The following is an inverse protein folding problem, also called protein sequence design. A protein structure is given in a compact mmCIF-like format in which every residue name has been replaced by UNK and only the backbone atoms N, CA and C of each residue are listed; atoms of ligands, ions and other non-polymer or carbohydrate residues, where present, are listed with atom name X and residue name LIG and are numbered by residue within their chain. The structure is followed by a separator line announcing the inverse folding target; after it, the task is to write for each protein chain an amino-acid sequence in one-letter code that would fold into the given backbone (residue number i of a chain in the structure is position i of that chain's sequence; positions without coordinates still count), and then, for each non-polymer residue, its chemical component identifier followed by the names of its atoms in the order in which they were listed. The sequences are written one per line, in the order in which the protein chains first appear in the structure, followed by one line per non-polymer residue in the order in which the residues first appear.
data_IF_974144345421
#
_entry.id   IF_974144345421
#
_cell.length_a   1.000
_cell.length_b   1.000
_cell.length_c   1.000
_cell.angle_alpha   90.00
_cell.angle_beta   90.00
_cell.angle_gamma   90.00
#
_symmetry.space_group_name_H-M   'P 1'
#
loop_
_entity.id
_entity.type
_entity.pdbx_description
1 polymer ?
#
# COMPACT_ATOMS: atom_id res chain seq x y z
N UNK A 1 -15.29 5.55 -10.47
CA UNK A 1 -14.54 6.17 -11.34
C UNK A 1 -14.19 7.06 -10.67
N UNK A 2 -12.56 7.28 -11.12
CA UNK A 2 -11.78 8.48 -10.36
C UNK A 2 -11.03 9.62 -11.42
N UNK A 3 -10.71 10.50 -11.66
CA UNK A 3 -9.46 11.12 -12.45
C UNK A 3 -8.07 11.28 -11.96
N UNK A 4 -7.67 10.32 -12.54
CA UNK A 4 -6.32 10.21 -11.94
C UNK A 4 -5.31 10.24 -12.69
N UNK A 5 -4.29 11.57 -12.42
CA UNK A 5 -3.15 12.05 -13.26
C UNK A 5 -4.09 11.90 -14.73
N UNK A 6 -5.02 12.57 -15.16
CA UNK A 6 -5.53 12.91 -16.17
C UNK A 6 -6.34 11.86 -17.41
N UNK A 7 -6.22 10.93 -16.21
CA UNK A 7 -7.14 9.71 -17.08
C UNK A 7 -8.16 9.62 -16.35
N UNK A 8 -9.39 8.91 -17.07
CA UNK A 8 -10.47 8.54 -16.59
C UNK A 8 -10.46 7.09 -16.17
N UNK A 9 -10.45 6.62 -14.82
CA UNK A 9 -10.16 5.19 -14.51
C UNK A 9 -11.46 4.56 -13.86
N UNK A 10 -12.05 3.61 -14.12
CA UNK A 10 -12.58 2.86 -12.92
C UNK A 10 -12.51 3.00 -11.57
N UNK A 11 -12.60 2.68 -10.58
CA UNK A 11 -11.90 2.17 -9.09
C UNK A 11 -12.42 0.85 -8.85
N UNK A 12 -11.42 -0.14 -8.39
CA UNK A 12 -11.86 -1.16 -7.79
C UNK A 12 -11.33 -1.32 -6.57
N UNK A 13 -12.24 -1.75 -5.22
CA UNK A 13 -11.52 -1.78 -4.00
C UNK A 13 -11.41 -3.38 -3.43
N UNK A 14 -10.10 -3.69 -3.25
CA UNK A 14 -9.69 -4.71 -3.07
C UNK A 14 -8.49 -4.88 -1.58
N UNK A 15 -8.69 -6.08 -1.38
CA UNK A 15 -7.86 -6.54 -0.24
C UNK A 15 -6.89 -7.34 -0.90
N UNK A 16 -5.38 -7.33 -0.99
CA UNK A 16 -4.28 -8.42 -0.98
C UNK A 16 -3.51 -8.98 -0.24
N UNK A 17 -4.07 -9.04 1.23
CA UNK A 17 -3.40 -9.80 1.90
C UNK A 17 -4.06 -10.37 3.16
N UNK A 18 -4.45 -11.72 2.89
CA UNK A 18 -5.11 -12.64 3.29
C UNK A 18 -4.98 -13.76 3.37
N UNK A 19 -5.38 -14.23 5.17
CA UNK A 19 -5.49 -15.77 5.42
C UNK A 19 -6.15 -16.95 5.58
N UNK A 20 -6.15 -17.69 5.67
CA UNK A 20 -8.08 -18.93 5.14
C UNK A 20 -6.98 -19.77 6.13
N UNK A 21 -7.86 -20.65 6.12
CA UNK A 21 -8.00 -22.04 7.17
C UNK A 21 -6.83 -23.06 6.03
N UNK A 22 -6.48 -22.91 4.98
CA UNK A 22 -5.09 -23.37 4.44
C UNK A 22 -4.00 -22.85 4.81
N UNK A 23 -3.73 -21.64 6.31
CA UNK A 23 -2.72 -21.43 6.66
C UNK A 23 -3.12 -21.58 8.27
N UNK A 24 -3.27 -20.24 8.83
CA UNK A 24 -3.74 -20.04 10.38
C UNK A 24 -4.98 -18.63 10.29
N UNK A 25 -5.61 -18.96 9.40
CA UNK A 25 -6.83 -17.78 9.50
C UNK A 25 -7.93 -19.16 9.81
N UNK A 26 -9.00 -18.04 9.90
CA UNK A 26 -10.18 -18.78 10.70
C UNK A 26 -11.30 -19.29 10.00
N UNK A 27 -11.44 -18.88 8.53
CA UNK A 27 -12.01 -18.75 7.51
C UNK A 27 -11.61 -19.53 6.50
N UNK A 28 -12.35 -20.20 6.14
CA UNK A 28 -11.95 -21.46 5.16
C UNK A 28 -12.14 -20.20 3.55
N UNK A 29 -11.18 -20.45 2.30
CA UNK A 29 -11.09 -19.50 1.38
C UNK A 29 -12.32 -18.94 0.73
N UNK A 30 -12.88 -19.99 0.21
CA UNK A 30 -14.48 -19.50 0.23
C UNK A 30 -15.42 -18.96 0.98
N UNK A 31 -15.24 -18.69 2.74
CA UNK A 31 -16.13 -18.39 3.59
C UNK A 31 -15.07 -16.49 3.94
N UNK A 32 -14.07 -16.42 3.79
CA UNK A 32 -13.22 -15.53 3.38
C UNK A 32 -13.70 -14.78 2.17
N UNK A 33 -13.74 -15.03 0.93
CA UNK A 33 -14.58 -14.40 -0.67
C UNK A 33 -16.14 -14.34 -0.36
N UNK A 34 -16.53 -14.81 0.45
CA UNK A 34 -17.94 -14.19 0.60
C UNK A 34 -18.05 -13.25 1.52
N UNK A 35 -17.33 -13.16 2.50
CA UNK A 35 -17.15 -11.64 3.49
C UNK A 35 -16.68 -10.54 2.66
N UNK A 36 -15.71 -10.86 1.77
CA UNK A 36 -15.28 -9.55 1.18
C UNK A 36 -16.15 -9.05 0.09
N UNK A 37 -16.91 -9.89 -0.36
CA UNK A 37 -17.95 -9.72 -1.60
C UNK A 37 -19.44 -9.22 -1.06
N UNK A 38 -19.76 -9.93 0.31
CA UNK A 38 -21.03 -9.20 0.97
C UNK A 38 -20.53 -8.12 1.50
N UNK A 39 -19.63 -7.50 1.41
CA UNK A 39 -18.72 -5.96 1.53
C UNK A 39 -19.13 -5.12 0.51
N UNK A 40 -18.61 -6.24 -0.52
CA UNK A 40 -18.49 -4.95 -1.96
C UNK A 40 -16.84 -4.98 -1.95
N UNK A 41 -16.00 -5.67 -2.05
CA UNK A 41 -15.04 -5.45 -2.86
C UNK A 41 -15.32 -6.11 -4.21
N UNK A 42 -14.16 -5.79 -4.92
CA UNK A 42 -13.93 -6.60 -6.19
C UNK A 42 -13.01 -6.68 -6.66
N UNK A 43 -11.53 -7.22 -6.23
CA UNK A 43 -10.24 -7.61 -6.39
C UNK A 43 -9.88 -8.42 -4.75
N UNK A 44 -9.40 -9.93 -4.69
CA UNK A 44 -8.55 -10.49 -3.53
C UNK A 44 -7.94 -10.96 -4.33
N UNK A 45 -6.65 -11.22 -2.52
CA UNK A 45 -5.51 -11.73 -2.80
C UNK A 45 -5.84 -12.98 -2.08
N UNK A 46 -5.64 -14.15 -1.74
CA UNK A 46 -5.51 -14.84 -0.55
C UNK A 46 -4.14 -15.69 -0.72
N UNK A 47 -3.35 -15.14 0.54
CA UNK A 47 -2.13 -15.08 0.89
C UNK A 47 -1.69 -16.06 2.35
N UNK A 48 -2.14 -17.02 1.94
CA UNK A 48 -1.77 -17.78 2.70
C UNK A 48 -0.42 -18.43 3.22
N UNK A 49 0.33 -18.18 4.24
CA UNK A 49 1.58 -18.34 4.82
C UNK A 49 2.44 -19.45 4.11
N UNK A 50 3.39 -19.84 2.98
CA UNK A 50 4.13 -20.81 2.53
C UNK A 50 3.68 -21.84 1.97
N UNK A 51 2.30 -21.29 1.46
CA UNK A 51 0.83 -22.34 0.79
C UNK A 51 0.27 -21.48 -0.63
N UNK A 52 0.03 -21.48 -1.41
CA UNK A 52 -0.76 -21.38 -2.76
C UNK A 52 -1.99 -21.83 -2.30
N UNK A 53 -2.76 -20.94 -2.53
CA UNK A 53 -4.35 -22.22 -3.03
C UNK A 53 -4.32 -21.70 -4.43
N UNK A 54 -5.22 -23.38 -4.93
CA UNK A 54 -5.75 -23.27 -6.13
C UNK A 54 -6.79 -22.41 -6.45
N UNK A 55 -6.61 -21.59 -7.21
CA UNK A 55 -7.72 -20.56 -7.71
C UNK A 55 -8.99 -21.10 -8.09
N UNK A 56 -9.05 -22.55 -9.10
CA UNK A 56 -10.05 -22.59 -9.75
C UNK A 56 -11.06 -23.81 -8.40
N UNK A 57 -10.53 -23.65 -7.46
CA UNK A 57 -10.98 -24.80 -6.58
C UNK A 57 -12.01 -23.43 -5.21
N UNK A 58 -11.93 -21.89 -5.61
CA UNK A 58 -12.83 -21.28 -4.84
C UNK A 58 -13.68 -20.70 -5.45
N UNK A 59 -14.86 -20.65 -4.76
CA UNK A 59 -15.37 -19.30 -5.71
C UNK A 59 -15.64 -18.35 -5.04
N UNK A 60 -15.15 -17.01 -6.10
CA UNK A 60 -14.78 -15.84 -6.50
C UNK A 60 -15.90 -14.95 -6.22
N UNK A 61 -17.01 -15.52 -5.96
CA UNK A 61 -18.07 -14.72 -5.45
C UNK A 61 -18.34 -13.28 -6.04
N UNK A 62 -18.09 -13.86 -7.67
CA UNK A 62 -18.22 -12.42 -8.70
C UNK A 62 -16.90 -11.28 -8.41
N UNK A 63 -16.04 -11.45 -7.47
CA UNK A 63 -14.66 -10.54 -7.41
C UNK A 63 -13.82 -11.26 -8.19
N UNK A 64 -12.72 -10.51 -9.13
CA UNK A 64 -11.05 -11.13 -9.30
C UNK A 64 -10.78 -11.92 -8.13
N UNK A 65 -10.46 -12.79 -7.81
CA UNK A 65 -9.38 -13.67 -7.25
C UNK A 65 -8.04 -13.71 -7.97
N UNK A 66 -6.89 -12.96 -7.59
CA UNK A 66 -5.43 -13.50 -7.91
C UNK A 66 -4.70 -14.10 -6.40
N UNK A 67 -3.54 -15.11 -7.65
CA UNK A 67 -2.98 -16.08 -7.12
C UNK A 67 -1.51 -15.22 -5.87
N UNK A 68 -1.47 -15.65 -4.70
CA UNK A 68 -0.99 -14.90 -3.94
C UNK A 68 -0.61 -16.06 -2.82
N UNK A 69 0.38 -15.79 -2.25
CA UNK A 69 1.35 -16.41 -0.99
C UNK A 69 2.14 -15.18 0.01
N UNK A 70 1.60 -15.43 1.25
CA UNK A 70 2.84 -15.02 2.09
C UNK A 70 4.13 -15.79 2.13
N UNK A 71 4.92 -15.12 2.39
CA UNK A 71 6.51 -16.52 2.25
C UNK A 71 7.48 -15.61 3.33
N UNK A 72 7.88 -16.10 4.14
CA UNK A 72 8.80 -15.45 5.34
C UNK A 72 10.34 -16.50 5.38
N UNK A 73 10.73 -15.26 4.58
CA UNK A 73 12.59 -15.85 4.17
C UNK A 73 12.89 -15.38 5.43
N UNK A 74 14.03 -15.75 5.98
CA UNK A 74 15.56 -15.38 6.70
C UNK A 74 15.95 -14.03 6.22
N UNK A 75 16.10 -13.32 6.92
CA UNK A 75 16.94 -11.77 6.38
C UNK A 75 17.11 -10.48 7.21
N UNK A 76 18.15 -9.94 6.95
CA UNK A 76 18.80 -8.55 7.80
C UNK A 76 19.52 -9.37 9.25
N UNK A 77 18.79 -8.04 9.70
CA UNK A 77 19.55 -8.11 11.57
C UNK A 77 18.27 -9.18 12.38
N UNK A 78 17.58 -9.51 11.53
CA UNK A 78 16.41 -10.45 12.03
C UNK A 78 15.80 -11.92 11.01
N UNK A 79 15.68 -13.21 11.93
CA UNK A 79 15.45 -14.01 11.01
C UNK A 79 14.13 -14.49 10.54
N UNK A 80 13.60 -13.13 10.78
CA UNK A 80 11.86 -12.91 9.96
C UNK A 80 11.66 -11.94 9.12
N UNK A 81 11.36 -11.95 8.26
CA UNK A 81 10.66 -10.94 7.06
C UNK A 81 9.53 -11.47 6.50
N UNK A 82 8.59 -10.79 6.47
CA UNK A 82 7.40 -11.56 5.51
C UNK A 82 7.44 -10.44 4.17
N UNK A 83 7.00 -11.57 3.15
CA UNK A 83 6.96 -11.08 1.56
C UNK A 83 5.67 -11.26 1.34
N UNK A 84 4.99 -10.47 0.25
CA UNK A 84 3.89 -10.27 0.05
C UNK A 84 3.56 -10.78 -1.53
N UNK A 85 3.70 -12.04 -2.04
CA UNK A 85 3.39 -12.24 -3.07
C UNK A 85 2.43 -12.38 -4.00
N UNK A 86 1.98 -11.30 -4.73
CA UNK A 86 1.02 -11.54 -5.67
C UNK A 86 0.90 -12.24 -7.48
N UNK A 87 0.14 -12.54 -8.10
CA UNK A 87 0.17 -13.13 -9.28
C UNK A 87 1.22 -14.24 -9.41
N UNK A 88 1.36 -15.08 -8.27
CA UNK A 88 2.58 -16.06 -8.38
C UNK A 88 1.79 -17.63 -8.80
N UNK A 89 2.91 -18.28 -9.48
CA UNK A 89 1.24 -19.76 -10.03
C UNK A 89 1.56 -20.48 -8.95
N UNK A 90 0.48 -21.40 -8.77
CA UNK A 90 0.00 -22.61 -7.93
C UNK A 90 1.44 -23.31 -7.50
N UNK A 91 2.26 -23.68 -8.17
CA UNK A 91 3.17 -24.58 -7.96
C UNK A 91 4.61 -23.75 -7.44
N UNK A 92 4.26 -22.73 -7.28
CA UNK A 92 5.27 -21.20 -6.77
C UNK A 92 6.49 -21.39 -5.96
N UNK A 93 5.39 -22.18 -4.56
CA UNK A 93 6.08 -22.71 -3.53
C UNK A 93 7.04 -23.82 -3.51
N UNK A 94 8.36 -23.88 -3.66
CA UNK A 94 8.93 -25.03 -3.40
C UNK A 94 9.60 -25.09 -1.34
N UNK A 95 9.57 -26.24 -1.54
CA UNK A 95 10.43 -27.10 -0.25
C UNK A 95 11.16 -26.08 0.84
N UNK A 96 12.04 -25.56 -0.04
CA UNK A 96 12.66 -24.10 0.82
C UNK A 96 12.45 -23.16 1.12
N UNK A 97 11.68 -22.56 -0.29
CA UNK A 97 10.67 -21.65 0.36
C UNK A 97 10.00 -21.74 1.33
N UNK A 98 8.75 -22.73 1.57
CA UNK A 98 8.28 -23.47 2.35
C UNK A 98 8.85 -23.89 4.17
N UNK A 99 10.12 -23.57 4.21
CA UNK A 99 10.92 -24.19 4.98
C UNK A 99 10.69 -22.87 6.43
N UNK A 100 11.02 -23.10 7.45
CA UNK A 100 11.77 -22.12 8.32
C UNK A 100 12.02 -21.07 8.22
N UNK A 101 12.33 -19.73 8.31
CA UNK A 101 13.52 -18.93 8.00
C UNK A 101 14.84 -19.46 9.40
N UNK A 102 15.86 -19.72 8.77
CA UNK A 102 17.17 -20.10 9.64
C UNK A 102 17.85 -18.60 10.16
N UNK A 103 17.93 -18.37 11.50
CA UNK A 103 18.93 -17.21 11.75
C UNK A 103 20.64 -17.05 11.34
N UNK A 104 20.57 -15.84 10.48
CA UNK A 104 21.83 -15.62 9.92
C UNK A 104 22.02 -15.90 8.77
N UNK A 105 21.17 -16.42 8.13
CA UNK A 105 20.47 -16.51 6.53
C UNK A 105 20.08 -15.48 5.84
N UNK A 106 20.21 -15.29 4.62
CA UNK A 106 19.18 -13.72 3.93
C UNK A 106 18.54 -14.42 2.50
N UNK A 107 17.67 -15.22 2.65
CA UNK A 107 17.39 -15.78 1.21
C UNK A 107 15.98 -14.09 0.68
N UNK A 108 16.16 -12.93 1.73
CA UNK A 108 14.76 -12.44 0.68
C UNK A 108 14.79 -11.69 -0.53
N UNK A 109 16.22 -11.18 -0.90
CA UNK A 109 16.37 -11.11 -2.66
C UNK A 109 16.27 -12.21 -3.35
N UNK A 110 16.61 -13.18 -2.95
CA UNK A 110 15.81 -14.38 -4.19
C UNK A 110 14.48 -14.96 -4.04
N UNK A 111 14.00 -14.68 -2.98
CA UNK A 111 12.15 -14.68 -3.16
C UNK A 111 11.99 -13.41 -3.96
N UNK A 112 12.85 -12.35 -3.87
CA UNK A 112 11.74 -11.04 -4.06
C UNK A 112 12.20 -11.25 -5.85
N UNK A 113 13.80 -11.88 -6.56
CA UNK A 113 13.49 -12.27 -7.94
C UNK A 113 13.26 -13.55 -8.78
N UNK A 114 12.92 -14.94 -7.90
CA UNK A 114 11.79 -15.31 -7.91
C UNK A 114 9.87 -15.17 -8.15
N UNK A 115 9.48 -14.31 -7.62
CA UNK A 115 8.60 -13.71 -7.58
C UNK A 115 8.26 -12.80 -9.13
N UNK A 116 9.54 -12.03 -9.38
CA UNK A 116 9.72 -10.90 -10.74
C UNK A 116 10.16 -12.24 -11.97
N UNK A 117 10.90 -12.88 -11.83
CA UNK A 117 10.71 -13.93 -13.02
C UNK A 117 9.21 -14.53 -12.98
N UNK A 118 8.43 -15.07 -12.05
CA UNK A 118 7.66 -15.61 -12.59
C UNK A 118 6.37 -14.91 -12.76
N UNK A 119 6.54 -13.80 -12.84
CA UNK A 119 5.86 -12.08 -13.35
C UNK A 119 4.97 -12.00 -12.53
N UNK A 120 5.27 -11.90 -10.71
CA UNK A 120 4.32 -11.71 -10.66
C UNK A 120 4.57 -10.44 -9.90
N UNK A 121 4.00 -9.87 -8.36
CA UNK A 121 4.51 -8.96 -7.82
C UNK A 121 5.01 -8.86 -6.30
N UNK A 122 6.22 -8.40 -5.64
CA UNK A 122 7.04 -8.58 -4.46
C UNK A 122 6.51 -7.74 -3.48
N UNK A 123 5.55 -6.75 -2.57
CA UNK A 123 5.70 -6.43 -1.48
C UNK A 123 6.03 -6.62 0.05
N UNK A 124 6.53 -5.82 0.68
CA UNK A 124 7.17 -5.71 1.79
C UNK A 124 5.91 -5.64 3.10
N UNK A 125 5.46 -6.78 3.45
CA UNK A 125 4.51 -6.62 4.11
C UNK A 125 4.75 -6.23 5.55
N UNK A 126 3.94 -5.58 6.29
CA UNK A 126 4.25 -4.93 7.48
C UNK A 126 5.48 -4.43 8.02
N UNK A 127 6.50 -3.79 7.91
CA UNK A 127 7.80 -3.94 7.81
C UNK A 127 8.12 -3.35 9.07
N UNK A 128 7.65 -2.63 10.34
CA UNK A 128 7.44 -2.37 11.32
C UNK A 128 6.87 -3.43 12.25
N UNK A 129 5.86 -4.18 12.28
CA UNK A 129 5.42 -5.64 12.92
C UNK A 129 6.69 -6.46 12.57
N UNK A 130 7.49 -6.56 11.28
CA UNK A 130 8.66 -7.26 11.07
C UNK A 130 9.88 -7.00 11.86
N UNK A 131 9.86 -5.53 12.29
CA UNK A 131 11.05 -4.92 13.14
C UNK A 131 12.22 -4.30 11.95
N UNK A 132 11.93 -4.28 11.01
CA UNK A 132 12.66 -3.49 9.44
C UNK A 132 13.15 -2.36 9.51
N UNK A 133 14.11 -1.90 9.27
CA UNK A 133 14.40 -0.42 9.28
C UNK A 133 14.58 -0.21 7.64
N UNK A 134 14.14 1.18 7.49
CA UNK A 134 14.20 1.59 6.50
C UNK A 134 15.48 1.02 5.09
N UNK A 135 16.48 1.25 5.60
CA UNK A 135 18.01 0.22 4.79
C UNK A 135 18.03 -0.51 4.68
N UNK A 136 17.25 -1.10 5.66
CA UNK A 136 16.91 -2.83 5.08
C UNK A 136 16.40 -3.51 3.81
N UNK A 137 14.96 -2.45 3.94
CA UNK A 137 13.71 -2.52 3.32
C UNK A 137 14.98 -2.10 1.03
N UNK A 138 15.46 -0.81 1.87
CA UNK A 138 15.91 -0.31 0.65
C UNK A 138 17.19 -0.86 -0.11
N UNK A 139 17.52 -2.20 0.29
CA UNK A 139 18.77 -3.00 -0.17
C UNK A 139 18.09 -4.28 -0.85
N UNK A 140 16.63 -4.12 -0.46
CA UNK A 140 16.35 -5.01 -1.98
C UNK A 140 15.93 -4.43 -2.72
N UNK A 141 16.07 -4.89 -4.08
CA UNK A 141 15.78 -4.92 -5.46
C UNK A 141 15.12 -5.64 -6.01
N UNK A 142 13.77 -4.72 -6.76
CA UNK A 142 12.45 -5.19 -7.70
C UNK A 142 11.72 -5.27 -6.65
N UNK A 143 11.30 -4.93 -5.35
CA UNK A 143 10.24 -4.91 -5.22
C UNK A 143 8.97 -4.39 -5.55
N UNK A 144 7.86 -4.69 -5.54
CA UNK A 144 7.08 -3.91 -5.81
C UNK A 144 6.44 -2.82 -5.41
N UNK A 145 6.45 -2.74 -3.63
CA UNK A 145 6.11 -1.69 -2.84
C UNK A 145 6.04 -2.60 -1.81
N UNK A 146 5.54 -1.84 -0.36
CA UNK A 146 5.23 -2.01 1.03
C UNK A 146 3.98 -2.09 1.47
N UNK A 147 3.92 -2.31 2.93
CA UNK A 147 2.08 -1.82 2.89
C UNK A 147 2.73 -0.90 4.23
N UNK A 148 1.67 0.39 3.74
CA UNK A 148 1.73 1.77 5.07
C UNK A 148 0.41 1.47 5.81
N UNK A 149 -0.52 0.63 5.92
CA UNK A 149 -1.45 -0.18 6.89
C UNK A 149 -1.59 -1.30 6.63
N UNK A 150 -1.54 -2.22 7.96
CA UNK A 150 -1.64 -3.52 8.42
C UNK A 150 -2.85 -3.49 9.42
N UNK A 151 -4.15 -4.02 8.98
CA UNK A 151 -5.31 -4.35 10.03
C UNK A 151 -4.86 -4.88 11.17
N UNK A 152 -4.60 -5.91 11.01
CA UNK A 152 -4.41 -7.37 11.95
C UNK A 152 -2.97 -7.11 13.12
N UNK A 153 -2.15 -6.02 12.46
CA UNK A 153 -0.97 -5.29 13.36
C UNK A 153 -1.28 -4.36 14.66
N UNK A 154 -2.32 -3.76 14.17
CA UNK A 154 -3.09 -2.72 15.02
C UNK A 154 -2.85 -2.83 16.82
N UNK A 155 -3.14 -4.30 16.91
CA UNK A 155 -3.80 -4.30 18.33
C UNK A 155 -2.18 -4.86 19.41
N UNK A 156 -1.25 -4.57 19.03
CA UNK A 156 0.40 -4.10 19.28
C UNK A 156 0.79 -2.78 18.75
N UNK A 157 0.17 -1.88 18.16
CA UNK A 157 0.43 -0.32 17.94
C UNK A 157 1.70 -0.49 16.49
N UNK A 158 1.60 -1.64 15.54
CA UNK A 158 2.47 -1.44 14.66
C UNK A 158 1.42 -1.93 13.13
N UNK A 159 0.37 -0.83 13.04
CA UNK A 159 -0.57 -0.55 12.08
C UNK A 159 0.25 -0.06 11.17
N UNK A 160 1.19 0.87 11.30
CA UNK A 160 1.30 2.36 10.07
C UNK A 160 2.78 1.94 9.80
N UNK A 161 3.35 2.07 8.32
CA UNK A 161 4.03 2.28 8.13
C UNK A 161 4.75 3.33 7.59
N UNK A 162 4.38 4.76 7.68
CA UNK A 162 4.38 5.77 7.06
C UNK A 162 5.47 6.70 7.50
N UNK A 163 6.06 6.21 8.51
CA UNK A 163 7.46 6.67 8.79
C UNK A 163 8.58 5.90 7.63
N UNK A 164 8.40 4.32 8.13
CA UNK A 164 9.09 4.17 6.83
C UNK A 164 9.08 4.49 5.08
N UNK A 165 8.13 4.61 5.38
CA UNK A 165 7.72 4.50 3.52
C UNK A 165 8.27 6.44 3.41
N UNK A 166 8.48 7.36 4.05
CA UNK A 166 8.47 8.53 3.46
C UNK A 166 10.22 8.27 4.06
N UNK A 167 10.81 8.11 4.88
CA UNK A 167 12.14 7.87 4.73
C UNK A 167 12.86 6.90 3.43
N UNK A 168 12.06 5.43 2.82
CA UNK A 168 12.38 5.13 1.31
C UNK A 168 12.28 6.32 0.39
N UNK A 169 11.13 6.77 0.34
CA UNK A 169 10.93 8.18 -0.74
C UNK A 169 12.06 8.96 -0.59
N UNK A 170 12.69 9.41 1.10
CA UNK A 170 13.95 10.10 0.92
C UNK A 170 15.35 9.53 0.66
N UNK A 171 15.34 8.08 0.22
CA UNK A 171 16.05 7.42 -0.58
C UNK A 171 16.41 7.58 -1.90
N UNK A 172 15.16 8.31 -2.83
CA UNK A 172 14.52 8.05 -3.62
C UNK A 172 13.88 6.67 -4.48
N UNK A 173 13.69 5.88 -3.54
CA UNK A 173 12.83 4.73 -3.66
C UNK A 173 11.08 5.35 -4.65
N UNK A 174 10.80 4.70 -5.28
CA UNK A 174 9.35 5.22 -5.99
C UNK A 174 8.50 3.96 -5.23
N UNK A 175 8.54 3.04 -4.23
CA UNK A 175 7.48 2.68 -3.59
C UNK A 175 6.64 2.85 -3.79
N UNK A 176 5.17 2.13 -4.04
CA UNK A 176 4.09 2.52 -3.77
C UNK A 176 3.50 1.76 -2.36
N UNK A 177 2.30 2.12 -1.44
CA UNK A 177 1.85 1.23 -0.42
C UNK A 177 0.93 1.00 -0.14
N UNK A 178 0.53 -0.07 -0.40
CA UNK A 178 -0.73 -0.97 -0.03
C UNK A 178 -1.49 -0.77 1.39
N UNK A 179 -3.10 -0.20 1.52
CA UNK A 179 -3.25 -0.64 2.79
C UNK A 179 -4.52 -1.93 2.94
N UNK A 180 -4.12 -3.07 3.57
CA UNK A 180 -4.67 -4.47 3.91
C UNK A 180 -5.41 -4.69 4.87
N UNK A 181 -5.59 -5.63 5.27
CA UNK A 181 -6.38 -6.42 6.25
C UNK A 181 -5.54 -7.49 6.52
N UNK A 182 -4.54 -8.21 5.84
CA UNK A 182 -3.76 -9.28 6.46
C UNK A 182 -4.58 -10.74 7.80
N UNK A 183 -5.73 -10.83 6.99
CA UNK A 183 -6.90 -11.15 8.05
C UNK A 183 -6.70 -12.66 8.52
N UNK A 184 -6.68 -13.03 10.05
CA UNK A 184 -6.80 -14.27 10.45
C UNK A 184 -7.72 -13.97 11.59
N UNK A 185 -8.53 -13.26 11.90
CA UNK A 185 -9.83 -13.50 12.74
C UNK A 185 -10.75 -12.44 12.01
N UNK A 186 -11.96 -12.45 12.69
CA UNK A 186 -13.16 -11.97 12.90
C UNK A 186 -12.96 -10.29 12.94
N UNK A 187 -11.69 -9.77 13.84
CA UNK A 187 -11.76 -8.23 13.85
C UNK A 187 -10.70 -7.61 13.45
N UNK A 188 -9.80 -9.00 12.16
CA UNK A 188 -9.23 -8.21 11.35
C UNK A 188 -9.75 -7.68 10.29
N UNK A 189 -11.12 -8.02 9.73
CA UNK A 189 -11.89 -7.61 8.63
C UNK A 189 -12.31 -6.22 8.31
N UNK A 190 -11.86 -5.98 7.47
CA UNK A 190 -12.50 -4.27 6.48
C UNK A 190 -11.40 -3.53 7.36
N UNK A 191 -10.46 -3.05 8.21
CA UNK A 191 -10.06 -2.13 8.69
C UNK A 191 -9.33 -1.17 7.76
N UNK A 192 -8.83 -1.97 6.31
CA UNK A 192 -7.72 -1.11 5.42
C UNK A 192 -8.10 -1.78 4.21
N UNK A 193 -8.13 -0.77 3.25
CA UNK A 193 -7.99 -1.68 1.49
C UNK A 193 -6.83 -0.45 0.61
N UNK A 194 -7.03 -1.44 -0.50
CA UNK A 194 -6.45 -0.56 -1.97
C UNK A 194 -7.60 -0.23 -2.85
N UNK A 195 -8.08 0.73 -3.32
CA UNK A 195 -8.83 1.46 -4.48
C UNK A 195 -7.62 1.15 -5.72
N UNK A 196 -7.73 0.49 -6.48
CA UNK A 196 -7.25 0.24 -7.64
C UNK A 196 -7.85 0.91 -8.69
N UNK A 197 -7.01 1.79 -9.80
CA UNK A 197 -7.81 2.87 -10.52
C UNK A 197 -7.08 2.56 -11.57
N UNK A 198 -8.07 1.35 -12.67
CA UNK A 198 -7.45 0.77 -14.03
C UNK A 198 -8.77 0.60 -15.11
N UNK A 199 -8.75 0.64 -16.50
CA UNK A 199 -9.90 0.74 -17.31
C UNK A 199 -10.74 -0.30 -16.74
N UNK A 200 -10.19 -1.35 -16.83
CA UNK A 200 -11.15 -2.90 -16.82
C UNK A 200 -10.78 -3.82 -15.53
N UNK A 201 -11.26 -4.66 -14.77
CA UNK A 201 -11.01 -5.67 -14.02
C UNK A 201 -10.44 -6.77 -14.49
N UNK A 202 -9.29 -6.78 -15.23
CA UNK A 202 -8.57 -8.22 -15.37
C UNK A 202 -7.75 -8.20 -14.51
N UNK A 203 -6.90 -9.78 -14.48
CA UNK A 203 -5.75 -9.36 -13.68
C UNK A 203 -4.69 -8.69 -14.51
N UNK A 204 -4.57 -8.31 -16.08
CA UNK A 204 -3.23 -7.85 -16.26
C UNK A 204 -3.73 -6.06 -16.10
N UNK A 205 -5.05 -5.74 -16.04
CA UNK A 205 -5.26 -4.74 -15.97
C UNK A 205 -4.96 -4.24 -14.33
N UNK A 206 -5.36 -4.44 -13.20
CA UNK A 206 -5.07 -4.77 -12.40
C UNK A 206 -3.46 -4.89 -11.53
N UNK A 207 -2.86 -6.02 -12.24
CA UNK A 207 -1.34 -6.11 -12.16
C UNK A 207 -0.48 -4.95 -12.58
N UNK A 208 -1.22 -4.33 -13.85
CA UNK A 208 -0.29 -3.17 -14.53
C UNK A 208 -0.35 -1.74 -13.73
N UNK A 209 -1.59 -1.88 -13.41
CA UNK A 209 -2.27 -0.64 -12.12
C UNK A 209 -1.27 -0.71 -11.05
N UNK A 210 -1.23 -1.95 -10.26
CA UNK A 210 -0.56 -2.30 -8.99
C UNK A 210 1.33 -1.97 -9.49
N UNK A 211 1.76 -2.33 -10.52
CA UNK A 211 3.17 -2.14 -10.73
C UNK A 211 3.49 -0.55 -11.46
N UNK A 212 2.53 0.24 -12.05
CA UNK A 212 2.33 1.56 -11.95
C UNK A 212 2.18 2.86 -10.71
N UNK A 213 1.61 2.12 -9.70
CA UNK A 213 1.26 2.72 -8.37
C UNK A 213 -0.52 3.39 -9.09
N UNK A 214 -0.82 2.82 -9.84
CA UNK A 214 -2.12 3.52 -10.17
C UNK A 214 -2.97 2.80 -9.13
N UNK A 215 -3.10 3.65 -8.46
CA UNK A 215 -4.19 3.05 -6.73
C UNK A 215 -3.94 3.98 -5.36
N UNK A 216 -4.81 4.17 -5.04
CA UNK A 216 -4.55 4.64 -3.20
C UNK A 216 -4.92 3.71 -2.20
N UNK A 217 -4.55 3.84 -0.90
CA UNK A 217 -4.58 2.94 0.27
C UNK A 217 -5.50 3.89 1.16
N UNK A 218 -6.44 3.29 1.75
CA UNK A 218 -7.37 3.83 2.76
C UNK A 218 -7.93 2.67 3.82
N UNK A 219 -8.40 3.55 4.45
CA UNK A 219 -9.28 2.98 5.71
C UNK A 219 -10.67 3.74 5.68
N UNK A 220 -10.96 4.72 4.93
CA UNK A 220 -12.61 4.84 4.58
C UNK A 220 -12.47 6.25 3.75
N UNK A 221 -11.36 7.15 3.59
CA UNK A 221 -11.94 8.47 2.97
C UNK A 221 -11.34 8.19 1.77
N UNK A 222 -12.16 8.95 0.91
CA UNK A 222 -11.59 8.75 -0.83
C UNK A 222 -11.02 9.74 -1.82
N UNK A 223 -10.10 9.22 -2.61
CA UNK A 223 -10.47 10.17 -3.71
C UNK A 223 -10.87 10.04 -4.76
N UNK A 224 -11.32 11.31 -5.42
CA UNK A 224 -12.16 11.52 -6.60
C UNK A 224 -11.63 11.94 -7.54
N UNK A 225 -9.99 12.65 -7.41
CA UNK A 225 -9.71 13.39 -8.17
C UNK A 225 -8.13 13.34 -7.82
N UNK A 226 -7.07 12.79 -8.27
CA UNK A 226 -5.74 13.11 -8.25
C UNK A 226 -5.09 14.08 -9.61
N UNK A 227 -4.52 15.22 -9.63
CA UNK A 227 -3.80 15.39 -10.54
C UNK A 227 -2.39 16.23 -10.42
N UNK A 228 -1.50 16.16 -11.69
CA UNK A 228 -0.40 16.95 -11.04
C UNK A 228 0.27 17.43 -12.75
N UNK A 229 -0.09 18.96 -12.68
CA UNK A 229 -0.15 20.12 -13.48
C UNK A 229 0.53 21.00 -13.85
N UNK A 230 2.02 20.74 -14.24
CA UNK A 230 2.60 22.38 -14.30
C UNK A 230 2.89 23.16 -13.43
N UNK A 231 3.56 21.86 -11.87
CA UNK A 231 4.24 22.11 -10.80
C UNK A 231 2.53 22.11 -9.77
N UNK A 232 1.71 22.20 -10.31
CA UNK A 232 0.18 22.17 -9.56
C UNK A 232 -0.21 20.71 -8.75
N UNK A 233 -0.09 20.69 -8.07
CA UNK A 233 -0.82 19.25 -7.07
C UNK A 233 -2.56 19.30 -7.01
N UNK A 234 -3.03 18.49 -7.28
CA UNK A 234 -4.54 19.18 -6.92
C UNK A 234 -5.18 17.49 -6.64
N UNK A 235 -5.88 17.27 -5.39
CA UNK A 235 -6.83 16.13 -4.78
C UNK A 235 -8.36 17.07 -4.73
N UNK A 236 -9.31 16.12 -5.04
CA UNK A 236 -11.15 15.85 -4.67
C UNK A 236 -11.04 14.46 -3.69
N UNK A 237 -11.46 14.91 -2.90
CA UNK A 237 -11.94 13.79 -1.71
C UNK A 237 -13.10 14.01 -1.32
N UNK A 238 -13.53 12.89 -0.73
CA UNK A 238 -14.57 12.51 0.65
C UNK A 238 -14.08 13.70 1.68
N UNK A 239 -15.49 13.97 2.02
CA UNK A 239 -15.18 15.11 3.63
C UNK A 239 -14.14 14.76 4.39
N UNK A 240 -13.18 15.53 4.73
CA UNK A 240 -12.10 15.29 5.76
C UNK A 240 -11.84 16.12 6.88
N UNK A 241 -10.82 16.13 7.85
CA UNK A 241 -10.93 16.99 9.17
C UNK A 241 -9.13 17.21 8.60
N UNK A 242 -8.26 16.29 8.26
CA UNK A 242 -6.90 17.02 7.28
C UNK A 242 -6.56 16.33 6.76
N UNK A 243 -6.15 17.50 5.36
CA UNK A 243 -5.38 17.57 4.21
C UNK A 243 -4.31 17.83 4.11
N UNK A 244 -2.97 16.72 4.39
CA UNK A 244 -1.83 17.43 4.11
C UNK A 244 -0.72 17.06 2.57
N UNK A 245 0.02 17.67 2.21
CA UNK A 245 0.70 17.19 1.52
C UNK A 245 2.57 16.67 2.04
N UNK A 246 3.23 15.34 2.22
CA UNK A 246 4.28 15.10 2.55
C UNK A 246 5.44 15.00 1.73
N UNK A 247 6.39 15.23 1.90
CA UNK A 247 7.27 15.11 0.94
C UNK A 247 8.42 15.47 2.05
N UNK A 248 9.94 15.51 1.27
CA UNK A 248 11.11 15.09 1.93
C UNK A 248 11.38 15.47 2.98
N UNK A 249 11.79 15.00 4.32
CA UNK A 249 12.02 15.16 5.93
C UNK A 249 11.03 16.10 6.23
N UNK A 250 11.74 17.34 6.16
CA UNK A 250 10.58 18.44 7.07
C UNK A 250 9.77 18.96 6.27
N UNK A 251 9.90 18.85 4.69
CA UNK A 251 8.35 19.44 3.57
C UNK A 251 7.34 18.72 4.00
N UNK A 252 6.14 19.80 3.68
CA UNK A 252 5.34 19.29 3.10
C UNK A 252 4.18 20.73 3.15
N UNK A 253 3.15 20.46 3.26
CA UNK A 253 2.13 21.31 3.25
C UNK A 253 0.71 20.78 3.72
N UNK A 254 0.11 21.94 4.61
CA UNK A 254 -1.09 21.38 5.66
C UNK A 254 -2.21 22.20 4.83
N UNK A 255 -3.00 21.88 4.01
CA UNK A 255 -4.45 23.01 3.82
C UNK A 255 -5.19 22.86 4.73
N UNK A 256 -5.33 21.61 5.51
CA UNK A 256 -6.31 21.54 6.70
C UNK A 256 -5.92 20.85 8.01
N UNK A 257 -5.84 21.28 8.97
CA UNK A 257 -5.97 20.01 10.41
C UNK A 257 -6.68 21.42 11.06
N UNK A 258 -7.40 20.22 12.35
CA UNK A 258 -8.00 20.78 13.46
C UNK A 258 -6.94 21.58 14.60
N UNK A 259 -7.58 22.85 14.41
CA UNK A 259 -6.81 24.07 15.08
C UNK A 259 -5.46 24.48 14.26
N UNK A 260 -5.63 24.38 13.01
CA UNK A 260 -4.65 24.70 12.49
C UNK A 260 -3.92 26.02 12.42
N UNK A 261 -4.89 26.79 13.06
CA UNK A 261 -5.12 27.92 12.48
C UNK A 261 -4.77 28.92 14.75
N UNK A 262 -5.12 27.99 15.39
CA UNK A 262 -5.27 28.60 16.75
C UNK A 262 -6.24 28.99 17.12
N UNK A 263 -7.28 28.53 16.25
CA UNK A 263 -9.27 28.86 16.56
C UNK A 263 -9.69 27.99 17.23
N UNK A 264 -9.48 26.61 17.63
CA UNK A 264 -10.36 25.63 18.14
C UNK A 264 -10.92 24.95 17.11
N UNK A 265 -11.22 25.34 16.05
CA UNK A 265 -11.85 24.71 14.97
C UNK A 265 -11.50 23.57 14.30
N UNK A 266 -12.09 22.83 13.93
CA UNK A 266 -11.74 21.71 13.03
C UNK A 266 -12.53 21.56 11.61
N UNK A 267 -11.61 21.51 10.85
CA UNK A 267 -12.18 22.09 9.69
C UNK A 267 -12.87 20.70 9.27
N UNK A 268 -13.68 20.87 7.78
CA UNK A 268 -14.06 20.18 6.63
C UNK A 268 -13.92 20.39 5.50
N UNK A 269 -12.85 19.62 4.72
CA UNK A 269 -12.70 19.72 3.24
C UNK A 269 -12.87 18.96 2.17
N UNK A 270 -13.03 19.21 1.42
CA UNK A 270 -13.33 18.25 -0.14
C UNK A 270 -12.09 18.40 -1.04
N UNK A 271 -11.27 19.02 -0.48
CA UNK A 271 -10.44 19.30 -2.01
C UNK A 271 -8.80 19.97 -1.05
N UNK A 272 -7.85 20.05 -1.93
CA UNK A 272 -6.40 20.73 -1.79
C UNK A 272 -5.92 20.87 -2.99
N UNK A 273 -5.10 22.18 -3.18
CA UNK A 273 -4.57 22.52 -4.24
C UNK A 273 -3.19 23.48 -3.44
N UNK A 274 -1.80 22.71 -4.33
CA UNK A 274 -0.71 22.98 -3.90
C UNK A 274 0.27 23.69 -4.83
N UNK A 275 0.84 23.83 -4.88
CA UNK A 275 2.06 24.66 -6.19
C UNK A 275 3.05 24.30 -5.12
N UNK A 276 3.72 22.96 -6.06
CA UNK A 276 4.96 22.50 -5.30
C UNK A 276 6.52 23.53 -5.30
N UNK A 277 5.99 24.28 -6.24
CA UNK A 277 7.66 25.37 -6.02
C UNK A 277 7.75 26.06 -4.50
N UNK A 278 6.58 26.06 -4.25
CA UNK A 278 6.67 26.61 -2.31
C UNK A 278 6.94 25.26 -1.82
N UNK A 279 7.24 24.50 -1.70
CA UNK A 279 8.43 23.57 -0.64
C UNK A 279 10.00 24.37 -0.98
N UNK A 280 10.49 24.86 -2.14
CA UNK A 280 11.47 25.18 -2.24
C UNK A 280 11.86 26.74 -1.74
N UNK A 281 10.47 27.60 -2.23
CA UNK A 281 10.72 29.14 -1.49
C UNK A 281 10.66 28.97 -0.16
N UNK A 282 10.87 28.45 1.07
CA UNK A 282 10.61 28.55 2.41
C UNK A 282 12.12 28.28 2.80
N UNK A 283 13.25 27.95 2.12
CA UNK A 283 13.93 27.17 2.85
C UNK A 283 15.46 27.67 2.29
N UNK A 284 16.45 28.59 3.24
CA UNK A 284 17.85 28.55 2.67
C UNK A 284 18.46 27.16 3.31
N UNK A 285 18.00 26.37 3.29
CA UNK A 285 18.79 24.89 3.79
C UNK A 285 18.26 23.96 2.39
N UNK A 286 19.36 23.84 1.74
CA UNK A 286 18.95 22.94 0.37
C UNK A 286 18.94 21.47 0.76
N UNK A 287 17.28 21.33 1.00
CA UNK A 287 16.90 20.25 0.96
C UNK A 287 15.86 19.54 -0.40
N UNK A 288 16.55 18.56 -1.20
CA UNK A 288 16.47 18.21 -2.24
C UNK A 288 14.80 17.70 -2.16
N UNK A 289 13.83 18.44 -2.47
CA UNK A 289 12.39 18.06 -2.55
C UNK A 289 12.12 17.23 -3.88
N UNK A 290 11.86 15.86 -3.99
CA UNK A 290 11.99 15.41 -5.08
C UNK A 290 10.51 14.28 -4.91
N UNK A 291 9.84 14.12 -4.30
CA UNK A 291 8.47 13.53 -4.34
C UNK A 291 7.12 14.25 -3.43
N UNK A 292 6.26 14.08 -3.76
CA UNK A 292 4.83 14.75 -2.91
C UNK A 292 4.06 13.54 -2.64
N UNK A 293 3.60 13.25 -2.05
CA UNK A 293 1.95 12.35 -1.68
C UNK A 293 1.63 13.22 -0.56
N UNK A 294 0.04 12.84 -1.24
CA UNK A 294 -1.18 13.21 -0.28
C UNK A 294 -1.80 12.30 0.74
N UNK A 295 -2.18 12.81 2.37
CA UNK A 295 -2.21 12.00 2.90
C UNK A 295 -3.44 13.08 3.65
N UNK A 296 -4.66 11.88 3.82
CA UNK A 296 -5.92 12.48 4.37
C UNK A 296 -6.37 12.11 5.90
N UNK A 297 -7.19 12.56 6.26
CA UNK A 297 -7.84 12.03 8.05
C UNK A 297 -8.73 12.60 8.02
N UNK A 298 -9.99 11.59 8.21
CA UNK A 298 -11.52 11.89 8.61
C UNK A 298 -11.85 12.54 10.00
N UNK A 299 -12.98 12.98 9.87
CA UNK A 299 -13.42 13.32 11.56
C UNK A 299 -13.52 11.56 12.60
N UNK A 300 -13.23 10.77 11.98
CA UNK A 300 -13.17 8.75 12.90
C UNK A 300 -11.72 8.79 12.91
N UNK A 301 -11.03 9.35 12.45
CA UNK A 301 -9.21 9.40 12.70
C UNK A 301 -8.85 7.99 11.39
N UNK A 302 -9.79 7.59 10.58
CA UNK A 302 -9.13 7.08 9.33
C UNK A 302 -8.41 7.54 8.61
N UNK A 303 -7.41 7.10 7.90
CA UNK A 303 -6.52 7.93 7.04
C UNK A 303 -6.83 7.42 5.27
N UNK A 304 -6.25 8.23 4.39
CA UNK A 304 -6.29 7.66 2.79
C UNK A 304 -5.33 8.36 2.32
N UNK A 305 -4.33 8.02 1.43
CA UNK A 305 -3.00 7.79 1.00
C UNK A 305 -2.69 7.98 -0.43
N UNK A 306 -2.33 9.17 -0.81
CA UNK A 306 -2.21 8.32 -2.21
C UNK A 306 -0.69 7.93 -2.45
N UNK A 307 -0.55 7.52 -3.73
CA UNK A 307 1.10 7.17 -3.98
C UNK A 307 1.60 8.31 -4.07
N UNK A 308 2.90 8.38 -3.72
CA UNK A 308 4.33 9.53 -4.09
C UNK A 308 4.35 9.70 -5.59
N UNK A 309 4.36 10.64 -6.25
CA UNK A 309 4.58 11.12 -7.13
C UNK A 309 5.98 11.65 -7.42
N UNK A 310 6.59 12.08 -8.09
CA UNK A 310 8.19 12.27 -8.07
C UNK A 310 8.21 13.65 -9.30
N UNK A 311 8.59 14.87 -8.40
CA UNK A 311 8.88 16.00 -9.00
C UNK A 311 9.65 16.19 -10.12
N UNK A 312 9.14 16.27 -11.27
CA UNK A 312 9.91 16.93 -12.35
C UNK A 312 11.12 18.07 -12.00
N UNK A 313 12.28 17.67 -12.34
CA UNK A 313 13.43 18.47 -12.05
C UNK A 313 12.94 20.44 -12.53
N UNK A 314 12.30 20.59 -13.90
CA UNK A 314 12.03 21.92 -14.24
C UNK A 314 11.08 22.10 -12.81
N UNK A 315 10.10 22.20 -11.96
CA UNK A 315 10.01 22.70 -10.95
C UNK A 315 10.41 22.58 -9.28
N UNK A 316 11.56 21.83 -9.35
CA UNK A 316 12.85 22.01 -8.68
C UNK A 316 13.41 23.08 -8.72
N UNK A 317 13.01 24.06 -7.54
CA UNK A 317 13.36 25.78 -7.78
C UNK A 317 15.29 25.57 -7.15
#
# INVERSE_FOLDING_TARGET
MIEFYGKKLNTYRANLHTHSTTSDGKYTPDEVMKLYSDEGYDVMCITDHRKTNRIADIDPHGMLLISGVELHPAGGRISRSHLLCVNVPEDFVTEEMAAQPVPGENHMQEIVDAVNAAGGLCFFAHPYWCGFRSEEVAALHGLAGIEVYNTSTRYIGRAYNMQLWDELCDMGLRFPALAVDDVHRAHDLFGGWSVICCEERTPECVLAALRAGSFYSTQGPQFKRLSFENGIFEAEFTPVTTAICVSNQCRGYCAAAPNKDGDGKTPEVTSLRFDVRNLFAASKAVINCDYLRCQLRDAQGRYAWSNPIFIPEEYRG
#
